data_IF_929275345741
#
_entry.id   IF_929275345741
#
_cell.length_a   1.000
_cell.length_b   1.000
_cell.length_c   1.000
_cell.angle_alpha   90.00
_cell.angle_beta   90.00
_cell.angle_gamma   90.00
#
_symmetry.space_group_name_H-M   'P 1'
#
loop_
_entity.id
_entity.type
_entity.pdbx_description
1 polymer ?
#
# COMPACT_ATOMS: atom_id res chain seq x y z
N UNK A 1 -1.78 -26.29 5.58
CA UNK A 1 -1.60 -25.05 5.65
C UNK A 1 -2.23 -23.49 6.33
N UNK A 2 -1.75 -22.98 6.73
CA UNK A 2 -2.61 -22.00 7.40
C UNK A 2 -2.78 -20.51 7.05
N UNK A 3 -3.93 -20.85 6.31
CA UNK A 3 -4.81 -20.08 5.36
C UNK A 3 -4.84 -18.57 5.94
N UNK A 4 -4.99 -17.91 7.32
CA UNK A 4 -4.72 -16.37 7.44
C UNK A 4 -3.32 -15.98 7.61
N UNK A 5 -2.16 -16.80 7.74
CA UNK A 5 -0.88 -16.59 7.11
C UNK A 5 -0.36 -16.10 6.05
N UNK A 6 -1.31 -17.22 4.65
CA UNK A 6 -0.98 -16.86 3.04
C UNK A 6 -1.78 -16.14 3.01
N UNK A 7 -3.11 -15.75 3.14
CA UNK A 7 -3.16 -14.76 2.86
C UNK A 7 -3.21 -13.12 3.33
N UNK A 8 -2.30 -13.12 4.55
CA UNK A 8 -2.16 -11.91 5.10
C UNK A 8 -0.54 -11.76 4.20
N UNK A 9 0.19 -12.82 3.98
CA UNK A 9 1.35 -12.77 3.14
C UNK A 9 1.21 -11.75 1.49
N UNK A 10 0.25 -12.57 0.96
CA UNK A 10 0.22 -12.25 -0.65
C UNK A 10 -0.55 -11.05 -0.50
N UNK A 11 -1.42 -10.80 0.46
CA UNK A 11 -2.36 -9.57 0.56
C UNK A 11 -1.90 -8.79 1.44
N UNK A 12 -0.50 -8.68 1.91
CA UNK A 12 0.16 -7.40 2.52
C UNK A 12 0.69 -5.91 1.07
N UNK A 13 0.86 -5.52 2.28
CA UNK A 13 0.93 -3.92 1.36
C UNK A 13 1.57 -3.80 0.39
N UNK A 14 2.75 -4.39 0.28
CA UNK A 14 3.79 -4.41 -1.00
C UNK A 14 2.76 -4.57 -2.48
N UNK A 15 3.14 -6.33 -2.52
CA UNK A 15 2.13 -6.89 -3.54
C UNK A 15 0.44 -6.28 -4.19
N UNK A 16 -0.19 -5.71 -3.09
CA UNK A 16 -1.69 -5.81 -3.33
C UNK A 16 -1.23 -3.81 -4.54
N UNK A 17 -0.47 -3.25 -3.85
CA UNK A 17 0.04 -2.15 -4.62
C UNK A 17 0.32 -2.11 -6.03
N UNK A 18 1.77 -3.12 -5.94
CA UNK A 18 2.35 -3.71 -6.87
C UNK A 18 1.25 -4.35 -8.24
N UNK A 19 0.31 -5.05 -7.59
CA UNK A 19 -0.62 -5.62 -8.57
C UNK A 19 -1.55 -4.38 -9.22
N UNK A 20 -2.06 -3.36 -8.13
CA UNK A 20 -2.73 -2.17 -8.62
C UNK A 20 -2.59 -1.26 -9.56
N UNK A 21 -1.03 -1.03 -9.53
CA UNK A 21 0.03 -0.02 -9.80
C UNK A 21 0.09 -0.89 -11.56
N UNK A 22 -0.07 -1.78 -11.79
CA UNK A 22 -0.01 -2.45 -13.37
C UNK A 22 -0.98 -1.82 -14.58
N UNK A 23 -2.58 -2.16 -13.74
CA UNK A 23 -3.53 -1.93 -14.65
C UNK A 23 -3.52 -0.04 -14.70
N UNK A 24 -2.96 0.60 -13.72
CA UNK A 24 -3.38 2.00 -13.65
C UNK A 24 -2.57 2.42 -14.68
N UNK A 25 -1.85 1.92 -14.54
CA UNK A 25 -0.25 2.29 -15.41
C UNK A 25 -0.40 2.18 -16.61
N UNK A 26 -1.20 1.30 -17.36
CA UNK A 26 -1.37 0.50 -18.66
C UNK A 26 -2.69 1.31 -19.39
N UNK A 27 -3.42 1.90 -18.61
CA UNK A 27 -4.62 2.05 -18.62
C UNK A 27 -4.66 3.64 -19.45
N UNK A 28 -3.57 4.63 -18.92
CA UNK A 28 -3.50 6.22 -19.26
C UNK A 28 -2.52 6.35 -20.40
N UNK A 29 -1.30 5.09 -20.43
CA UNK A 29 0.08 5.59 -21.00
C UNK A 29 0.11 5.18 -22.17
N UNK A 30 0.40 6.56 -23.23
CA UNK A 30 0.78 6.70 -24.33
C UNK A 30 1.13 5.08 -25.44
N UNK A 31 2.04 4.45 -24.73
CA UNK A 31 1.93 3.07 -25.57
C UNK A 31 2.74 2.00 -24.19
N UNK A 32 2.25 0.83 -24.81
CA UNK A 32 2.82 0.05 -23.47
C UNK A 32 3.81 0.01 -22.72
N UNK A 33 4.89 -0.08 -23.54
CA UNK A 33 6.05 -0.45 -22.78
C UNK A 33 6.43 1.10 -21.90
N UNK A 34 5.70 2.00 -22.46
CA UNK A 34 5.86 3.64 -21.20
C UNK A 34 4.80 3.00 -20.27
N UNK A 35 3.76 2.16 -20.03
CA UNK A 35 2.77 1.83 -19.37
C UNK A 35 3.80 1.01 -18.12
N UNK A 36 4.79 0.10 -18.74
CA UNK A 36 5.62 -0.96 -17.99
C UNK A 36 6.53 -0.18 -17.68
N UNK A 37 6.90 1.01 -18.34
CA UNK A 37 8.35 1.40 -17.23
C UNK A 37 8.03 2.20 -15.92
N UNK A 38 6.66 3.03 -16.23
CA UNK A 38 5.99 3.84 -14.96
C UNK A 38 5.13 2.71 -13.70
N UNK A 39 4.95 1.64 -13.95
CA UNK A 39 4.69 0.50 -13.77
C UNK A 39 5.77 -0.33 -12.74
N UNK A 40 7.11 -0.38 -13.15
CA UNK A 40 8.32 -0.55 -12.65
C UNK A 40 8.79 0.54 -11.87
N UNK A 41 8.86 1.68 -12.26
CA UNK A 41 9.21 2.61 -11.40
C UNK A 41 8.50 2.57 -10.18
N UNK A 42 7.41 2.49 -10.09
CA UNK A 42 6.15 2.42 -9.14
C UNK A 42 6.35 1.51 -8.40
N UNK A 43 6.72 0.05 -8.88
CA UNK A 43 6.94 -1.25 -8.14
C UNK A 43 7.64 -1.17 -7.45
N UNK A 44 9.03 -0.90 -7.68
CA UNK A 44 10.19 -1.28 -7.69
C UNK A 44 10.91 0.06 -6.73
N UNK A 45 9.86 1.22 -6.45
CA UNK A 45 10.16 2.07 -5.54
C UNK A 45 9.28 2.28 -4.35
N UNK A 46 7.87 2.26 -4.48
CA UNK A 46 6.84 1.65 -3.34
C UNK A 46 6.78 0.62 -2.97
N UNK A 47 7.18 -0.82 -3.66
CA UNK A 47 6.77 -1.90 -3.15
C UNK A 47 8.07 -2.90 -3.09
N UNK A 48 8.78 -2.70 -4.08
CA UNK A 48 9.64 -4.11 -3.96
C UNK A 48 11.37 -3.05 -3.01
N UNK A 49 11.60 -2.32 -3.22
CA UNK A 49 12.80 -1.81 -2.33
C UNK A 49 12.16 -1.64 -0.88
N UNK A 50 11.27 -1.05 -0.12
CA UNK A 50 11.06 -1.44 1.02
C UNK A 50 10.80 -3.18 1.67
N UNK A 51 10.08 -3.56 0.83
CA UNK A 51 9.93 -4.67 1.68
C UNK A 51 11.49 -5.79 1.08
N UNK A 52 12.52 -5.21 0.36
CA UNK A 52 13.87 -6.06 0.60
C UNK A 52 14.03 -5.66 2.00
N UNK A 53 14.14 -3.91 2.02
CA UNK A 53 14.47 -3.26 3.06
C UNK A 53 14.20 -4.34 5.10
N UNK A 54 13.27 -4.62 4.76
CA UNK A 54 12.50 -4.84 5.86
C UNK A 54 13.05 -6.37 5.79
N UNK A 55 12.91 -7.46 4.57
CA UNK A 55 13.54 -8.96 5.00
C UNK A 55 14.84 -8.79 5.10
N UNK A 56 15.66 -7.57 4.61
CA UNK A 56 16.95 -7.56 4.86
C UNK A 56 17.45 -7.40 6.61
N UNK A 57 16.12 -6.50 7.32
CA UNK A 57 16.24 -6.23 8.57
C UNK A 57 15.87 -7.48 9.12
N UNK A 58 15.01 -8.59 9.03
CA UNK A 58 14.87 -9.56 9.13
C UNK A 58 15.74 -10.47 9.70
N UNK A 59 16.34 -10.70 8.42
CA UNK A 59 17.79 -11.55 8.31
C UNK A 59 18.64 -11.11 9.11
N UNK A 60 18.84 -9.89 9.34
CA UNK A 60 19.89 -9.53 10.65
C UNK A 60 19.15 -9.58 11.45
N UNK A 61 18.21 -10.14 12.15
CA UNK A 61 18.09 -10.30 13.56
C UNK A 61 17.52 -8.54 13.63
N UNK A 62 17.14 -7.71 13.25
CA UNK A 62 17.17 -6.06 13.91
C UNK A 62 15.17 -6.19 13.75
N UNK A 63 14.59 -6.53 13.08
CA UNK A 63 13.17 -7.10 13.10
C UNK A 63 12.59 -8.18 13.19
N UNK A 64 11.67 -8.45 14.05
CA UNK A 64 10.92 -9.27 14.23
C UNK A 64 10.62 -10.43 13.80
N UNK A 65 9.95 -9.88 13.05
CA UNK A 65 9.46 -10.72 11.28
C UNK A 65 8.64 -9.74 10.47
N UNK A 66 8.04 -10.32 9.42
CA UNK A 66 7.68 -9.21 8.27
C UNK A 66 6.50 -8.66 8.40
N UNK A 67 5.64 -9.12 9.30
CA UNK A 67 4.78 -8.04 10.13
C UNK A 67 4.73 -6.79 11.23
N UNK A 68 6.07 -7.29 11.55
CA UNK A 68 6.63 -6.01 12.29
C UNK A 68 5.89 -5.60 13.36
N UNK A 69 5.13 -6.71 14.29
CA UNK A 69 4.64 -6.94 15.67
C UNK A 69 4.59 -5.61 16.77
N UNK A 70 5.90 -5.43 16.82
CA UNK A 70 6.10 -4.60 17.88
C UNK A 70 6.65 -2.62 17.05
N UNK A 71 6.16 -1.92 17.53
CA UNK A 71 5.64 -0.55 17.13
C UNK A 71 6.94 0.18 16.99
N UNK A 72 7.85 0.21 17.73
CA UNK A 72 9.26 0.55 17.30
C UNK A 72 10.12 0.57 16.25
N UNK A 73 9.95 -1.08 15.99
CA UNK A 73 10.34 -1.82 14.93
C UNK A 73 10.01 -0.76 13.61
N UNK A 74 8.68 -0.15 13.57
CA UNK A 74 7.97 0.47 12.35
C UNK A 74 8.71 1.61 11.47
N UNK A 75 9.48 2.48 12.41
CA UNK A 75 9.73 3.44 12.49
C UNK A 75 10.57 3.98 11.46
N UNK A 76 11.92 3.08 11.48
CA UNK A 76 13.25 2.95 9.80
C UNK A 76 12.49 2.36 8.97
N UNK A 77 11.51 1.41 8.67
CA UNK A 77 11.18 0.84 7.63
C UNK A 77 9.92 2.19 6.98
N UNK A 78 8.81 2.69 8.20
CA UNK A 78 8.11 4.14 7.39
C UNK A 78 8.95 4.80 6.61
N UNK A 79 10.28 5.21 7.54
CA UNK A 79 11.00 6.07 6.67
C UNK A 79 11.38 5.89 5.84
N UNK A 80 12.15 4.94 5.01
CA UNK A 80 12.40 4.27 4.12
C UNK A 80 11.58 3.96 2.89
N UNK A 81 10.47 3.70 3.77
CA UNK A 81 9.18 3.19 2.39
C UNK A 81 8.56 5.10 1.85
N UNK A 82 8.84 6.07 3.20
CA UNK A 82 8.38 7.60 2.36
C UNK A 82 9.80 7.86 1.51
N UNK A 83 10.95 7.88 1.87
CA UNK A 83 11.92 7.91 1.21
C UNK A 83 11.85 7.44 -0.44
N UNK A 84 11.86 6.30 -0.73
CA UNK A 84 11.31 5.08 -1.88
C UNK A 84 9.89 5.91 -2.59
N UNK A 85 8.94 6.07 -1.53
CA UNK A 85 8.14 6.98 -2.36
C UNK A 85 8.09 7.81 -3.17
N UNK A 86 8.82 9.02 -2.36
CA UNK A 86 8.88 10.12 -2.76
C UNK A 86 9.40 9.77 -4.10
N UNK A 87 10.71 9.00 -4.22
CA UNK A 87 11.55 9.07 -5.68
C UNK A 87 10.63 8.77 -6.64
N UNK A 88 9.93 7.50 -6.40
CA UNK A 88 8.77 7.14 -7.36
C UNK A 88 7.77 7.84 -7.72
N UNK A 89 7.12 9.30 -6.78
CA UNK A 89 6.75 10.31 -6.84
C UNK A 89 6.98 11.44 -8.02
N UNK A 90 8.50 12.03 -7.68
CA UNK A 90 9.59 13.08 -8.03
C UNK A 90 9.75 11.92 -9.52
N UNK A 91 10.27 10.61 -9.64
CA UNK A 91 10.51 10.43 -11.29
C UNK A 91 9.39 10.07 -12.14
N UNK A 92 8.28 9.63 -12.02
CA UNK A 92 6.53 9.69 -12.65
C UNK A 92 6.66 11.24 -13.00
N UNK A 93 7.03 12.22 -12.07
CA UNK A 93 6.33 13.46 -12.89
C UNK A 93 7.62 14.11 -13.71
N UNK A 94 8.65 13.42 -13.55
CA UNK A 94 9.84 14.06 -14.22
C UNK A 94 10.27 13.28 -15.64
N UNK A 95 9.09 11.52 -15.51
CA UNK A 95 9.50 10.97 -16.98
C UNK A 95 8.18 11.38 -17.93
N UNK A 96 7.69 12.21 -17.80
CA UNK A 96 6.10 12.72 -18.52
C UNK A 96 4.97 11.58 -18.39
N UNK A 97 5.24 11.07 -17.15
CA UNK A 97 4.07 10.00 -16.78
C UNK A 97 2.87 10.61 -16.76
N UNK A 98 1.38 9.63 -17.37
CA UNK A 98 0.20 10.43 -17.39
C UNK A 98 0.14 10.82 -15.77
N UNK A 99 -0.71 11.84 -15.91
CA UNK A 99 -1.08 12.43 -14.38
C UNK A 99 -1.90 11.41 -13.13
N UNK A 100 -1.94 10.26 -13.46
CA UNK A 100 -2.92 9.50 -12.93
C UNK A 100 -1.55 8.45 -11.79
N UNK A 101 -0.37 8.13 -12.79
CA UNK A 101 0.39 7.32 -12.03
C UNK A 101 1.63 8.18 -10.81
N UNK A 102 1.58 9.22 -11.18
CA UNK A 102 2.19 10.55 -9.96
C UNK A 102 1.17 10.69 -8.78
N UNK A 103 -0.10 10.87 -8.83
CA UNK A 103 -1.28 10.87 -8.43
C UNK A 103 -0.75 9.37 -7.23
N UNK A 104 -1.54 8.59 -8.44
CA UNK A 104 -1.19 7.22 -7.12
C UNK A 104 0.02 6.85 -6.28
N UNK A 105 1.28 7.24 -6.73
CA UNK A 105 2.49 7.46 -5.89
C UNK A 105 2.17 8.79 -5.11
N UNK A 106 1.72 9.57 -5.02
CA UNK A 106 1.57 11.04 -3.60
C UNK A 106 0.45 10.20 -2.90
N UNK A 107 -0.87 9.52 -3.36
CA UNK A 107 -1.82 8.68 -2.19
C UNK A 107 -1.15 7.60 -1.91
N UNK A 108 -0.03 6.89 -1.93
CA UNK A 108 0.90 6.13 -1.43
C UNK A 108 1.72 6.60 -0.14
N UNK A 109 2.35 7.65 -0.85
CA UNK A 109 3.34 8.94 0.23
C UNK A 109 2.32 9.30 1.45
N UNK A 110 1.06 9.86 0.99
CA UNK A 110 0.67 10.32 1.86
C UNK A 110 -0.09 9.36 3.01
N UNK A 111 -0.22 7.99 2.40
CA UNK A 111 -0.90 6.99 2.92
C UNK A 111 0.36 6.36 4.12
N UNK A 112 1.44 6.25 3.42
CA UNK A 112 2.09 5.96 4.73
C UNK A 112 2.97 6.82 5.50
N UNK A 113 2.76 8.27 5.30
CA UNK A 113 3.04 9.14 6.19
C UNK A 113 1.88 9.39 7.44
N UNK A 114 0.82 9.37 7.22
CA UNK A 114 -0.31 8.86 7.76
C UNK A 114 -0.01 7.93 8.96
N UNK A 115 0.13 6.55 8.18
CA UNK A 115 0.53 5.92 9.23
C UNK A 115 1.82 5.57 10.43
N UNK A 116 2.55 6.27 9.46
CA UNK A 116 4.31 6.32 10.47
C UNK A 116 3.30 7.51 11.33
N UNK A 117 2.77 8.55 11.06
CA UNK A 117 2.55 9.47 12.56
C UNK A 117 1.57 8.82 13.08
N UNK A 118 0.43 8.06 12.52
CA UNK A 118 -0.68 7.29 13.55
C UNK A 118 0.04 6.21 14.44
N UNK A 119 1.09 5.94 13.91
CA UNK A 119 2.21 4.70 14.68
C UNK A 119 2.72 5.17 15.84
N UNK A 120 3.37 6.47 15.83
CA UNK A 120 3.41 7.32 17.24
C UNK A 120 2.47 7.20 18.12
N UNK A 121 1.51 7.16 18.29
CA UNK A 121 0.29 7.10 19.44
C UNK A 121 -0.56 5.67 19.75
N UNK A 122 -0.95 5.05 18.06
CA UNK A 122 -1.71 4.13 18.29
C UNK A 122 -1.14 2.97 17.05
N UNK A 123 -1.18 1.83 17.05
CA UNK A 123 -0.85 0.52 15.66
C UNK A 123 -2.91 0.45 15.23
N UNK A 124 -2.88 0.80 13.96
CA UNK A 124 -3.75 0.73 12.84
C UNK A 124 -3.05 -0.44 12.42
N UNK A 125 -3.72 -0.74 11.46
CA UNK A 125 -3.53 -1.95 10.35
C UNK A 125 -3.41 -1.75 9.45
N UNK A 126 -1.57 -2.13 8.75
CA UNK A 126 -1.59 -1.37 7.23
C UNK A 126 -2.22 -2.35 6.04
N UNK A 127 -2.05 -3.42 6.29
CA UNK A 127 -3.04 -4.26 5.72
C UNK A 127 -4.47 -4.03 5.19
N UNK A 128 -5.15 -3.61 6.07
CA UNK A 128 -6.88 -3.16 6.18
C UNK A 128 -6.81 -1.68 5.15
N UNK A 129 -5.60 -0.51 6.20
CA UNK A 129 -5.31 0.50 5.02
C UNK A 129 -5.11 0.37 3.66
N UNK A 130 -4.19 -0.35 3.03
CA UNK A 130 -3.63 -0.67 1.98
C UNK A 130 -4.85 -1.36 1.01
N UNK A 131 -5.29 -2.34 1.72
CA UNK A 131 -6.45 -3.12 0.91
C UNK A 131 -7.76 -1.77 1.01
N UNK A 132 -8.18 -0.78 1.46
CA UNK A 132 -9.20 -0.03 1.67
C UNK A 132 -8.46 1.03 0.40
N UNK A 133 -7.41 1.62 0.61
CA UNK A 133 -6.80 2.16 -0.39
C UNK A 133 -7.12 1.68 -2.09
N UNK A 134 -6.56 0.39 -2.18
CA UNK A 134 -6.82 -0.31 -3.34
C UNK A 134 -8.04 -0.27 -3.86
N UNK A 135 -9.05 -0.65 -2.50
CA UNK A 135 -10.21 -0.17 -3.21
C UNK A 135 -11.28 0.92 -3.52
N UNK A 136 -10.47 1.73 -2.73
CA UNK A 136 -10.96 2.81 -3.49
C UNK A 136 -10.46 3.56 -4.70
N UNK A 137 -8.87 3.00 -5.06
CA UNK A 137 -8.36 3.18 -6.60
C UNK A 137 -8.79 2.32 -7.17
N UNK A 138 -9.33 1.63 -7.33
CA UNK A 138 -10.39 0.58 -8.56
C UNK A 138 -11.52 1.14 -8.70
N UNK A 139 -12.53 1.47 -7.70
CA UNK A 139 -13.67 2.50 -7.61
C UNK A 139 -12.95 3.61 -8.23
N UNK A 140 -12.18 4.50 -7.95
CA UNK A 140 -11.73 5.92 -8.95
C UNK A 140 -11.45 5.53 -10.17
N UNK A 141 -10.27 4.57 -10.71
CA UNK A 141 -9.89 4.24 -11.77
C UNK A 141 -10.66 3.37 -12.50
N UNK A 142 -11.49 2.81 -12.03
CA UNK A 142 -12.01 1.15 -13.41
C UNK A 142 -13.35 1.07 -12.94
N UNK A 143 -14.44 2.06 -11.60
CA UNK A 143 -15.42 2.00 -11.23
C UNK A 143 -15.97 1.25 -10.45
N UNK A 144 -17.19 1.31 -9.91
CA UNK A 144 -17.84 0.72 -8.78
C UNK A 144 -17.57 -0.92 -8.71
N UNK A 145 -18.19 -1.68 -10.18
CA UNK A 145 -18.10 -2.91 -10.35
C UNK A 145 -16.40 -3.37 -9.51
N UNK A 146 -15.20 -3.01 -10.19
CA UNK A 146 -14.14 -3.72 -9.72
C UNK A 146 -13.76 -3.32 -8.34
N UNK A 147 -14.25 -2.07 -7.62
CA UNK A 147 -14.46 -2.08 -6.19
C UNK A 147 -15.14 -3.23 -5.53
N UNK A 148 -16.55 -3.54 -5.66
CA UNK A 148 -17.45 -4.48 -5.62
C UNK A 148 -16.62 -5.78 -5.55
N UNK A 149 -15.91 -5.96 -6.82
CA UNK A 149 -15.32 -7.34 -7.27
C UNK A 149 -14.35 -8.18 -6.26
N UNK A 150 -13.47 -6.73 -5.81
CA UNK A 150 -12.64 -6.91 -4.93
C UNK A 150 -12.97 -6.71 -3.57
N UNK A 151 -13.95 -6.46 -2.97
CA UNK A 151 -14.81 -6.69 -1.79
C UNK A 151 -14.66 -7.49 -0.68
N UNK A 152 -14.47 -9.24 -1.69
CA UNK A 152 -14.25 -10.31 -1.06
C UNK A 152 -12.42 -10.40 -0.63
N UNK A 153 -11.82 -9.76 -0.91
CA UNK A 153 -10.59 -9.55 -0.94
C UNK A 153 -10.19 -8.77 0.38
N UNK A 154 -10.61 -7.75 1.04
CA UNK A 154 -10.79 -6.78 2.02
C UNK A 154 -11.65 -7.65 3.43
N UNK A 155 -12.14 -8.60 3.00
CA UNK A 155 -13.14 -9.36 4.15
C UNK A 155 -12.29 -10.46 4.67
N UNK A 156 -11.76 -11.16 3.21
CA UNK A 156 -10.56 -12.27 3.82
C UNK A 156 -9.57 -11.66 4.77
N UNK A 157 -8.94 -10.43 4.30
CA UNK A 157 -7.98 -9.66 5.27
C UNK A 157 -8.21 -9.49 6.30
N UNK A 158 -9.22 -8.97 6.65
CA UNK A 158 -9.83 -8.74 7.96
C UNK A 158 -9.63 -9.24 8.60
N UNK A 159 -10.31 -11.24 8.09
CA UNK A 159 -10.56 -12.26 8.90
C UNK A 159 -9.44 -13.02 9.14
N UNK A 160 -8.57 -12.89 8.11
CA UNK A 160 -6.95 -13.02 8.75
C UNK A 160 -5.90 -12.23 9.78
N UNK A 161 -6.25 -10.99 9.82
CA UNK A 161 -5.65 -10.10 10.97
C UNK A 161 -6.45 -10.56 12.20
N UNK A 162 -7.22 -10.87 12.25
CA UNK A 162 -8.41 -11.15 13.47
C UNK A 162 -7.87 -12.36 13.81
N UNK A 163 -7.96 -13.47 12.95
CA UNK A 163 -7.37 -14.64 13.18
C UNK A 163 -5.95 -14.91 14.09
N UNK A 164 -5.19 -14.34 13.47
CA UNK A 164 -3.88 -14.15 13.91
C UNK A 164 -3.32 -13.34 15.03
N UNK A 165 -4.82 -12.74 15.39
CA UNK A 165 -4.32 -12.34 16.54
C UNK A 165 -3.20 -10.94 16.53
N UNK A 166 -3.26 -10.70 15.06
CA UNK A 166 -2.50 -9.33 14.94
C UNK A 166 -3.03 -7.91 14.97
N UNK A 167 -4.54 -7.99 15.08
CA UNK A 167 -4.67 -6.35 15.58
C UNK A 167 -6.46 -6.97 15.72
N UNK A 168 -6.89 -5.59 17.03
CA UNK A 168 -8.25 -5.79 17.15
C UNK A 168 -9.08 -5.15 16.05
N UNK A 169 -10.72 -5.20 15.82
CA UNK A 169 -11.60 -4.37 15.59
C UNK A 169 -11.14 -3.10 15.03
N UNK A 170 -11.17 -2.16 16.57
CA UNK A 170 -10.68 -0.94 16.40
C UNK A 170 -9.34 -0.52 15.26
N UNK A 171 -8.61 -1.63 15.25
CA UNK A 171 -7.67 -0.93 14.76
C UNK A 171 -7.19 -1.24 13.30
N UNK A 172 -8.14 -2.50 12.95
CA UNK A 172 -8.56 -2.73 11.42
C UNK A 172 -9.20 -1.68 11.43
N UNK A 173 -10.63 -0.90 11.64
CA UNK A 173 -11.10 -0.02 11.10
C UNK A 173 -10.90 1.12 11.52
N UNK A 174 -9.34 1.71 12.24
CA UNK A 174 -8.45 2.75 11.78
C UNK A 174 -7.76 2.43 10.87
N UNK A 175 -7.54 1.43 10.31
CA UNK A 175 -6.70 1.09 9.05
C UNK A 175 -7.45 1.72 7.97
N UNK A 176 -8.70 1.12 8.10
CA UNK A 176 -10.02 0.90 7.04
C UNK A 176 -10.62 2.94 6.87
N UNK A 177 -10.34 3.24 7.73
CA UNK A 177 -11.04 4.86 7.75
C UNK A 177 -9.99 5.80 6.99
N UNK A 178 -8.98 5.50 7.30
CA UNK A 178 -7.52 6.44 6.25
C UNK A 178 -7.26 5.65 5.46
N UNK A 179 -7.38 3.92 4.96
CA UNK A 179 -7.37 3.64 3.93
C UNK A 179 -8.61 4.97 2.57
N UNK A 180 -9.43 5.02 3.24
CA UNK A 180 -10.71 5.89 2.72
C UNK A 180 -10.35 7.14 2.28
N UNK A 181 -10.49 8.19 3.87
CA UNK A 181 -10.00 9.07 3.96
C UNK A 181 -9.05 9.83 3.24
N UNK A 182 -7.93 9.59 3.11
CA UNK A 182 -6.80 10.32 2.44
C UNK A 182 -6.65 9.81 1.52
N UNK A 183 -6.65 9.05 0.20
CA UNK A 183 -7.24 9.24 -0.88
C UNK A 183 -8.23 9.56 -1.52
N UNK A 184 -9.68 10.33 -0.65
CA UNK A 184 -10.63 11.00 -1.08
C UNK A 184 -10.21 12.46 -1.49
N UNK A 185 -9.61 12.39 -0.01
CA UNK A 185 -9.37 14.16 0.49
C UNK A 185 -8.27 14.40 -0.85
N UNK A 186 -7.06 13.77 -1.19
CA UNK A 186 -6.08 13.48 -2.45
C UNK A 186 -7.01 14.14 -3.98
N UNK A 187 -7.93 13.36 -3.84
CA UNK A 187 -9.49 13.96 -5.20
C UNK A 187 -9.49 14.56 -4.87
N UNK A 188 -10.41 14.99 -3.59
CA UNK A 188 -11.03 16.63 -3.53
C UNK A 188 -10.12 17.84 -4.12
N UNK A 189 -8.41 17.83 -3.92
CA UNK A 189 -7.54 18.79 -3.86
C UNK A 189 -7.57 18.73 -5.31
N UNK A 190 -7.66 17.97 -6.41
CA UNK A 190 -7.22 17.94 -8.42
C UNK A 190 -8.61 18.86 -8.56
#
# INVERSE_FOLDING_TARGET
MNWPRLVSTLLSPPPVWALMALPVSLRDAASFSQGLVNAGIYIVFVSLLPMLYVAAMVRRGRITSLDMPLREQRRRPFMVSIACTTIAWWLLRSTAAPGVMPFLALCSLALIASIAFITLAWQISMHMMSMTGVLVAAWAFFGPVWALALSPLWLLVAAARLRLGRHSPAQLLGGAVVGVLVPLLLFALQ
#
